data_IF_676347733096
#
_entry.id   IF_676347733096
#
_cell.length_a   1.000
_cell.length_b   1.000
_cell.length_c   1.000
_cell.angle_alpha   90.00
_cell.angle_beta   90.00
_cell.angle_gamma   90.00
#
_symmetry.space_group_name_H-M   'P 1'
#
loop_
_entity.id
_entity.type
_entity.pdbx_description
1 polymer ?
#
# COMPACT_ATOMS: atom_id res chain seq x y z
N UNK A 1 10.82 18.39 3.62
CA UNK A 1 10.47 18.45 2.20
C UNK A 1 9.86 17.29 1.58
N UNK A 2 8.83 17.67 1.12
CA UNK A 2 8.05 16.55 0.34
C UNK A 2 9.05 15.98 -1.18
N UNK A 3 8.93 14.77 -1.31
CA UNK A 3 10.21 14.22 -1.80
C UNK A 3 9.23 14.69 -3.66
N UNK A 4 10.52 15.02 -4.76
CA UNK A 4 10.56 15.85 -5.77
C UNK A 4 10.49 14.27 -6.87
N UNK A 5 9.04 14.29 -7.20
CA UNK A 5 8.59 12.99 -8.10
C UNK A 5 9.57 12.58 -9.43
N UNK A 6 10.24 13.86 -9.44
CA UNK A 6 11.20 13.74 -11.02
C UNK A 6 12.54 12.89 -10.32
N UNK A 7 13.37 13.33 -9.62
CA UNK A 7 14.24 13.18 -8.73
C UNK A 7 14.45 11.78 -8.18
N UNK A 8 14.93 10.92 -8.37
CA UNK A 8 15.64 9.12 -7.89
C UNK A 8 17.04 10.01 -7.31
N UNK A 9 17.03 9.38 -6.17
CA UNK A 9 17.87 9.60 -4.98
C UNK A 9 18.05 8.15 -4.60
N UNK A 10 19.47 8.04 -4.68
CA UNK A 10 19.79 6.65 -4.38
C UNK A 10 21.23 6.94 -3.49
N UNK A 11 20.99 7.16 -1.88
CA UNK A 11 22.00 7.43 -0.48
C UNK A 11 23.49 6.90 -0.81
N UNK A 12 23.80 7.70 0.16
CA UNK A 12 25.26 7.04 0.02
C UNK A 12 25.43 5.61 0.96
N UNK A 13 26.11 4.70 0.29
CA UNK A 13 26.40 3.59 0.64
C UNK A 13 25.49 2.12 0.51
N UNK A 14 24.59 2.81 -0.58
CA UNK A 14 23.47 1.76 -0.88
C UNK A 14 24.48 0.80 -1.80
N UNK A 15 24.03 -0.43 -1.89
CA UNK A 15 24.85 -1.74 -2.12
C UNK A 15 23.78 -2.84 -3.07
N UNK A 16 23.98 -2.36 -4.47
CA UNK A 16 23.08 -3.08 -5.96
C UNK A 16 24.32 -4.32 -5.36
N UNK A 17 22.97 -5.65 -4.88
CA UNK A 17 23.36 -7.01 -5.37
C UNK A 17 22.71 -7.81 -6.28
N UNK A 18 22.92 -9.09 -6.63
CA UNK A 18 22.12 -9.50 -7.65
C UNK A 18 21.29 -9.18 -8.04
N UNK A 19 19.92 -9.40 -7.09
CA UNK A 19 18.29 -9.21 -7.29
C UNK A 19 18.01 -8.23 -5.69
N UNK A 20 19.08 -7.71 -5.33
CA UNK A 20 18.46 -6.95 -4.03
C UNK A 20 19.00 -5.78 -3.45
N UNK A 21 18.62 -4.61 -3.44
CA UNK A 21 19.47 -3.44 -2.80
C UNK A 21 19.14 -2.74 -1.68
N UNK A 22 20.30 -2.96 -0.94
CA UNK A 22 20.65 -2.56 0.16
C UNK A 22 20.97 -1.31 0.79
N UNK A 23 20.12 -0.75 1.74
CA UNK A 23 20.48 0.33 2.00
C UNK A 23 20.28 0.51 3.58
N UNK A 24 20.80 1.56 4.63
CA UNK A 24 20.60 1.93 5.89
C UNK A 24 19.16 2.86 5.97
N UNK A 25 18.81 3.69 4.98
CA UNK A 25 17.77 4.79 5.18
C UNK A 25 16.30 4.46 4.55
N UNK A 26 15.62 4.98 4.77
CA UNK A 26 14.49 4.70 3.94
C UNK A 26 13.97 4.31 2.68
N UNK A 27 13.32 3.47 2.01
CA UNK A 27 13.06 3.32 0.88
C UNK A 27 11.74 4.12 0.41
N UNK A 28 11.50 4.68 -0.30
CA UNK A 28 10.52 4.96 -1.37
C UNK A 28 10.36 4.74 -2.52
N UNK A 29 9.65 3.94 -3.02
CA UNK A 29 8.96 3.63 -4.52
C UNK A 29 7.83 4.75 -5.36
N UNK A 30 8.04 5.00 -5.60
CA UNK A 30 6.90 6.13 -6.25
C UNK A 30 6.22 5.52 -6.98
N UNK A 31 4.72 6.09 -6.75
CA UNK A 31 3.69 5.57 -7.71
C UNK A 31 3.56 5.27 -9.43
N UNK A 32 3.38 4.19 -9.80
CA UNK A 32 3.62 3.66 -11.02
C UNK A 32 4.62 3.20 -11.51
N UNK A 33 5.76 3.06 -10.55
CA UNK A 33 7.21 2.65 -10.79
C UNK A 33 7.38 0.95 -10.81
N UNK A 34 8.17 0.79 -11.32
CA UNK A 34 8.39 -0.83 -11.79
C UNK A 34 10.32 -1.18 -11.21
N UNK A 35 10.58 -2.40 -10.27
CA UNK A 35 11.33 -2.35 -9.70
C UNK A 35 11.99 -3.69 -9.88
N UNK A 36 12.73 -3.95 -10.68
CA UNK A 36 12.95 -5.74 -10.72
C UNK A 36 13.80 -6.22 -9.77
N UNK A 37 13.95 -5.55 -8.99
CA UNK A 37 15.23 -5.91 -7.78
C UNK A 37 14.13 -5.89 -6.42
N UNK A 38 14.70 -6.62 -5.18
CA UNK A 38 14.39 -6.51 -3.73
C UNK A 38 14.62 -5.45 -3.05
N UNK A 39 14.31 -4.85 -2.59
CA UNK A 39 14.75 -4.19 -1.04
C UNK A 39 15.38 -4.37 0.48
N UNK A 40 16.06 -4.20 0.59
CA UNK A 40 16.41 -4.64 2.28
C UNK A 40 17.25 -3.24 3.20
N UNK A 41 15.91 -3.09 3.77
CA UNK A 41 16.79 -1.80 4.57
C UNK A 41 16.37 -2.03 6.01
N UNK A 42 17.39 -1.12 6.66
CA UNK A 42 17.07 -1.12 8.05
C UNK A 42 16.20 -0.03 8.60
N UNK A 43 15.46 0.71 7.54
CA UNK A 43 14.43 1.70 7.74
C UNK A 43 13.22 1.33 7.74
N UNK A 44 12.29 2.01 6.99
CA UNK A 44 11.20 1.88 6.26
C UNK A 44 10.86 1.84 4.90
N UNK A 45 9.96 1.05 4.82
CA UNK A 45 9.77 1.35 3.18
C UNK A 45 8.59 1.55 2.83
N UNK A 46 8.06 2.55 1.45
CA UNK A 46 7.31 2.99 1.62
C UNK A 46 6.91 2.92 -0.58
N UNK A 47 5.55 1.82 -0.52
CA UNK A 47 5.99 1.55 -1.86
C UNK A 47 4.16 2.02 -2.45
N UNK A 48 4.51 3.10 -3.21
CA UNK A 48 3.52 3.56 -3.69
C UNK A 48 2.57 3.12 -4.56
N UNK A 49 1.56 4.03 -5.69
CA UNK A 49 0.41 3.25 -5.93
C UNK A 49 0.92 2.61 -7.24
N UNK A 50 -0.18 1.30 -7.67
CA UNK A 50 0.20 0.71 -8.94
C UNK A 50 1.62 0.18 -9.43
N UNK A 51 2.47 0.16 -8.24
CA UNK A 51 3.79 -0.53 -8.14
C UNK A 51 3.76 -1.77 -8.38
N UNK A 52 4.93 -1.92 -9.46
CA UNK A 52 5.32 -3.44 -9.53
C UNK A 52 6.94 -4.05 -8.74
N UNK A 53 6.80 -4.64 -8.04
CA UNK A 53 8.17 -5.36 -7.59
C UNK A 53 8.44 -6.34 -7.53
N UNK A 54 9.39 -6.87 -7.85
CA UNK A 54 9.45 -8.41 -8.55
C UNK A 54 10.64 -9.18 -7.43
N UNK A 55 11.57 -8.31 -6.35
CA UNK A 55 11.95 -8.55 -5.58
C UNK A 55 11.40 -9.10 -3.82
N UNK A 56 12.20 -9.73 -3.28
CA UNK A 56 11.80 -9.25 -1.43
C UNK A 56 11.52 -8.03 -1.15
N UNK A 57 10.75 -7.73 -0.50
CA UNK A 57 10.50 -6.84 0.45
C UNK A 57 11.71 -6.86 1.84
N UNK A 58 12.17 -6.50 2.60
CA UNK A 58 12.73 -6.81 3.65
C UNK A 58 13.07 -5.46 4.70
N UNK A 59 12.24 -5.35 5.94
CA UNK A 59 12.44 -3.76 6.49
C UNK A 59 12.75 -4.05 7.81
N UNK A 60 13.49 -3.60 8.83
CA UNK A 60 13.17 -3.38 10.30
C UNK A 60 12.01 -2.66 10.94
N UNK A 61 12.12 -1.66 9.88
CA UNK A 61 10.92 -1.07 10.76
C UNK A 61 9.78 -1.55 9.92
N UNK A 62 8.86 -0.53 9.47
CA UNK A 62 7.21 -0.76 9.05
C UNK A 62 7.42 -0.47 7.04
N UNK A 63 6.53 -1.51 7.14
CA UNK A 63 6.22 -1.76 5.48
C UNK A 63 4.64 -0.86 5.14
N UNK A 64 4.92 0.10 4.19
CA UNK A 64 3.41 0.56 3.57
C UNK A 64 3.89 0.50 2.28
N UNK A 65 2.40 -0.85 1.79
CA UNK A 65 2.18 -0.96 0.14
C UNK A 65 0.72 -0.75 0.16
N UNK A 66 0.97 0.91 -1.07
CA UNK A 66 -0.25 1.28 -1.59
C UNK A 66 -0.94 0.64 -2.34
N UNK A 67 -2.19 1.01 -2.66
CA UNK A 67 -3.61 0.15 -3.24
C UNK A 67 -2.92 0.21 -5.43
N UNK A 68 -3.37 -1.17 -5.24
CA UNK A 68 -2.91 -1.91 -6.34
C UNK A 68 -1.30 -2.35 -7.19
N UNK A 69 -0.56 -2.23 -5.61
CA UNK A 69 0.95 -2.84 -5.68
C UNK A 69 0.82 -4.04 -5.61
N UNK A 70 2.03 -4.63 -6.79
CA UNK A 70 1.67 -6.24 -6.49
C UNK A 70 3.67 -6.22 -6.54
N UNK A 71 3.73 -6.98 -5.36
CA UNK A 71 5.04 -7.70 -5.26
C UNK A 71 5.09 -9.38 -5.41
N UNK A 72 6.00 -9.60 -5.97
CA UNK A 72 6.51 -10.92 -6.60
C UNK A 72 6.99 -11.92 -5.64
N UNK A 73 8.14 -11.26 -4.82
CA UNK A 73 8.82 -12.00 -3.66
C UNK A 73 7.96 -12.02 -2.16
N UNK A 74 8.90 -12.28 -1.10
CA UNK A 74 8.17 -12.10 0.16
C UNK A 74 8.45 -10.90 0.67
N UNK A 75 7.57 -10.68 1.90
CA UNK A 75 7.35 -9.69 2.11
C UNK A 75 7.81 -10.05 4.08
N UNK A 76 8.77 -9.15 4.67
CA UNK A 76 9.16 -9.48 5.43
C UNK A 76 9.77 -8.05 6.51
N UNK A 77 8.50 -7.53 7.81
CA UNK A 77 8.43 -6.74 8.40
C UNK A 77 9.05 -6.83 9.48
N UNK A 78 10.24 -6.35 10.43
CA UNK A 78 10.58 -5.96 11.77
C UNK A 78 9.50 -5.52 12.14
N UNK A 79 8.85 -3.92 11.92
CA UNK A 79 7.54 -3.72 12.26
C UNK A 79 6.53 -3.75 11.89
N UNK A 80 5.11 -2.81 11.95
CA UNK A 80 4.17 -3.11 11.24
C UNK A 80 4.06 -3.28 9.52
N UNK A 81 2.77 -3.77 9.48
CA UNK A 81 2.49 -3.62 7.67
C UNK A 81 1.14 -3.08 7.44
N UNK A 82 0.98 -2.26 6.77
CA UNK A 82 -0.32 -1.85 6.03
C UNK A 82 -0.05 -1.90 4.71
N UNK A 83 -1.10 -2.63 4.48
CA UNK A 83 -1.57 -3.18 2.55
C UNK A 83 -2.71 -2.39 2.47
N UNK A 84 -2.37 -1.23 1.32
CA UNK A 84 -3.46 -0.78 0.94
C UNK A 84 -4.70 -1.64 -0.13
N UNK A 85 -5.69 -1.17 -0.39
CA UNK A 85 -6.39 -1.76 -1.48
C UNK A 85 -6.02 -2.65 -2.68
N UNK A 86 -6.27 -4.00 -2.29
CA UNK A 86 -5.97 -4.84 -4.18
C UNK A 86 -4.30 -5.08 -4.31
N UNK A 87 -3.92 -4.83 -2.44
CA UNK A 87 -2.46 -5.34 -3.00
C UNK A 87 -2.16 -6.79 -3.15
N UNK A 88 -1.34 -7.39 -3.66
CA UNK A 88 -1.10 -8.78 -4.32
C UNK A 88 0.19 -8.95 -4.11
N UNK A 89 0.81 -9.73 -2.77
CA UNK A 89 1.73 -10.83 -2.64
C UNK A 89 2.13 -11.94 -3.26
N UNK A 90 2.77 -12.02 -4.03
CA UNK A 90 2.88 -13.66 -4.43
C UNK A 90 3.61 -14.59 -3.90
N UNK A 91 4.50 -14.14 -2.96
CA UNK A 91 5.22 -14.75 -1.83
C UNK A 91 5.00 -15.10 -0.45
N UNK A 92 5.40 -15.13 0.46
CA UNK A 92 4.71 -14.77 1.70
C UNK A 92 4.85 -13.89 2.56
N UNK A 93 4.01 -13.40 3.20
CA UNK A 93 3.89 -12.08 4.16
C UNK A 93 4.61 -12.84 5.64
N UNK A 94 5.64 -12.04 6.23
CA UNK A 94 6.12 -12.14 7.93
C UNK A 94 5.97 -11.01 8.50
N UNK A 95 5.18 -10.59 9.34
CA UNK A 95 5.22 -9.53 10.16
C UNK A 95 5.54 -9.40 12.03
N UNK A 96 6.24 -8.88 12.54
CA UNK A 96 6.39 -8.86 13.74
C UNK A 96 5.90 -8.08 14.53
N UNK A 97 5.07 -7.03 14.09
CA UNK A 97 4.03 -5.77 14.85
C UNK A 97 2.71 -6.12 14.35
N UNK A 98 1.80 -5.73 14.26
CA UNK A 98 0.62 -5.12 13.86
C UNK A 98 0.39 -5.32 12.25
N UNK A 99 -0.41 -5.98 11.79
CA UNK A 99 -0.77 -6.10 10.17
C UNK A 99 -2.25 -5.60 10.14
N UNK A 100 -1.89 -4.40 9.37
CA UNK A 100 -3.52 -3.63 8.83
C UNK A 100 -3.60 -3.88 7.10
N UNK A 101 -4.37 -4.55 6.83
CA UNK A 101 -5.14 -5.56 5.22
C UNK A 101 -5.88 -4.05 5.24
N UNK A 102 -5.79 -3.57 3.89
CA UNK A 102 -7.33 -3.25 3.41
C UNK A 102 -8.47 -4.23 2.20
N UNK A 103 -8.74 -3.66 1.16
CA UNK A 103 -10.19 -4.67 0.33
C UNK A 103 -8.79 -5.27 -0.53
N UNK A 104 -9.69 -6.62 -0.28
CA UNK A 104 -9.42 -7.32 -1.68
C UNK A 104 -8.22 -7.83 -1.60
N UNK A 105 -7.07 -7.56 -0.52
CA UNK A 105 -6.02 -8.35 -0.37
C UNK A 105 -5.28 -9.79 -0.75
N UNK A 106 -4.64 -10.00 -1.72
CA UNK A 106 -4.77 -11.11 -1.61
C UNK A 106 -3.02 -11.58 -1.59
N UNK A 107 -2.51 -12.78 -0.72
CA UNK A 107 -1.57 -13.50 -0.28
C UNK A 107 -1.28 -14.92 -0.66
N UNK A 108 -0.13 -15.02 -1.46
CA UNK A 108 -0.74 -16.38 -2.26
C UNK A 108 0.25 -17.62 -1.36
N UNK A 109 1.31 -17.27 -0.49
CA UNK A 109 2.11 -17.97 -0.13
C UNK A 109 1.92 -18.10 1.48
N UNK A 110 0.59 -17.37 2.00
CA UNK A 110 0.49 -16.80 3.56
C UNK A 110 1.20 -15.85 3.85
N UNK A 111 0.48 -16.14 5.15
CA UNK A 111 0.90 -14.70 6.19
C UNK A 111 0.86 -15.05 7.81
N UNK A 112 1.90 -14.34 8.26
CA UNK A 112 1.95 -14.71 9.84
C UNK A 112 2.38 -13.47 10.46
N UNK A 113 1.62 -13.37 10.89
CA UNK A 113 1.45 -11.97 12.14
C UNK A 113 1.73 -11.93 13.48
N UNK A 114 2.77 -11.06 14.10
CA UNK A 114 3.12 -11.51 15.57
C UNK A 114 1.64 -10.50 16.28
N UNK A 115 1.63 -9.84 15.62
CA UNK A 115 0.69 -8.78 16.74
C UNK A 115 -0.77 -8.71 16.35
N UNK A 116 -1.28 -7.87 16.58
CA UNK A 116 -2.71 -7.68 15.72
C UNK A 116 -3.28 -7.45 14.17
N UNK A 117 -4.10 -8.01 14.02
CA UNK A 117 -4.71 -8.25 12.31
C UNK A 117 -5.81 -7.49 12.63
N UNK A 118 -5.53 -5.79 12.01
CA UNK A 118 -6.97 -5.85 11.54
C UNK A 118 -7.47 -5.55 10.05
N UNK A 119 -8.68 -5.64 9.58
CA UNK A 119 -9.31 -5.77 8.10
C UNK A 119 -10.15 -5.04 8.05
N UNK A 120 -9.50 -4.05 7.15
CA UNK A 120 -10.64 -2.57 6.97
C UNK A 120 -11.67 -2.97 5.49
N UNK A 121 -12.39 -2.94 5.75
CA UNK A 121 -13.29 -2.37 4.94
C UNK A 121 -13.82 -1.43 4.31
N UNK A 122 -14.18 -1.07 3.15
CA UNK A 122 -13.95 0.48 2.40
C UNK A 122 -15.47 0.81 2.43
N UNK A 123 -15.94 2.03 2.94
CA UNK A 123 -17.30 2.38 3.31
C UNK A 123 -18.12 1.92 2.59
N UNK A 124 -19.52 0.53 2.45
CA UNK A 124 -20.17 0.89 1.52
C UNK A 124 -21.16 1.94 0.41
N UNK A 125 -20.61 1.99 -1.08
CA UNK A 125 -21.31 2.83 -1.43
C UNK A 125 -22.44 3.72 -1.72
N UNK A 126 -23.24 3.29 -0.92
CA UNK A 126 -24.69 3.09 -0.31
C UNK A 126 -24.58 4.13 0.48
N UNK A 127 -23.60 4.15 1.75
CA UNK A 127 -23.48 4.99 2.36
C UNK A 127 -22.79 6.14 1.83
N UNK A 128 -22.28 6.36 0.94
CA UNK A 128 -21.95 7.68 0.00
C UNK A 128 -22.72 8.02 -0.79
N UNK A 129 -23.69 7.55 -1.09
CA UNK A 129 -24.57 7.72 -1.82
C UNK A 129 -25.71 8.62 -0.97
N UNK A 130 -25.99 8.15 0.09
CA UNK A 130 -26.82 8.52 1.28
C UNK A 130 -26.28 9.79 1.99
N UNK A 131 -24.47 10.08 2.51
CA UNK A 131 -24.63 11.40 2.18
C UNK A 131 -24.81 12.38 1.15
N UNK A 132 -24.46 12.02 0.06
CA UNK A 132 -24.58 13.06 -1.10
C UNK A 132 -25.94 13.29 -0.96
N UNK A 133 -27.02 12.69 -0.90
CA UNK A 133 -28.53 12.94 -0.78
C UNK A 133 -28.95 13.56 0.16
N UNK A 134 -28.17 13.29 0.94
CA UNK A 134 -28.61 13.97 2.13
C UNK A 134 -27.79 15.70 2.20
N UNK A 135 -26.57 15.69 1.72
CA UNK A 135 -26.57 16.73 1.34
C UNK A 135 -26.78 17.78 0.10
N UNK A 136 -27.10 17.38 -0.74
CA UNK A 136 -28.05 17.68 -1.79
C UNK A 136 -29.33 18.27 -1.26
N UNK A 137 -30.33 18.22 -0.45
CA UNK A 137 -31.51 18.32 0.56
C UNK A 137 -31.15 19.59 1.30
N UNK A 138 -29.97 19.57 2.35
CA UNK A 138 -29.24 20.62 3.04
C UNK A 138 -29.01 22.01 1.73
N UNK A 139 -28.78 21.56 0.93
CA UNK A 139 -28.63 22.80 0.27
C UNK A 139 -29.99 22.97 -1.29
N UNK A 140 -30.86 22.65 -0.64
CA UNK A 140 -32.04 23.11 -1.53
C UNK A 140 -32.55 22.42 -3.13
N UNK A 141 -31.95 21.54 -3.40
CA UNK A 141 -30.78 21.24 -5.07
C UNK A 141 -31.66 19.98 -5.14
N UNK A 142 -33.30 20.34 -5.06
CA UNK A 142 -34.63 19.31 -5.29
C UNK A 142 -34.77 18.69 -7.07
N UNK A 143 -34.32 19.74 -7.60
CA UNK A 143 -34.37 19.17 -9.19
C UNK A 143 -33.23 18.19 -9.36
N UNK A 144 -32.14 18.19 -8.63
CA UNK A 144 -30.85 17.14 -8.96
C UNK A 144 -30.99 15.84 -8.54
N UNK A 145 -31.83 16.14 -7.69
CA UNK A 145 -32.29 14.33 -6.72
C UNK A 145 -33.21 13.91 -7.61
N UNK A 146 -34.54 14.66 -8.15
CA UNK A 146 -35.37 14.11 -8.83
C UNK A 146 -34.86 13.65 -9.99
N UNK A 147 -33.95 13.62 -10.71
CA UNK A 147 -33.30 13.25 -12.15
C UNK A 147 -32.34 11.84 -11.51
N UNK A 148 -32.35 12.19 -10.72
CA UNK A 148 -31.22 10.57 -10.25
C UNK A 148 -32.44 9.51 -9.61
N UNK A 149 -33.52 10.28 -9.37
CA UNK A 149 -34.76 8.90 -8.73
C UNK A 149 -35.42 8.41 -9.92
N UNK A 150 -35.46 9.29 -10.92
CA UNK A 150 -35.70 9.21 -11.99
C UNK A 150 -35.15 8.57 -13.24
N UNK A 151 -34.04 7.73 -12.94
CA UNK A 151 -33.11 6.73 -13.82
C UNK A 151 -32.82 5.41 -13.04
#
# INVERSE_FOLDING_TARGET
>A
MPFDRKTMVIPDNTKFEEHTILTSGDVVVGDGARAEFGFKTEGRIFVGERVKIEGDLEAKGDIYIDMFSEVDGDVKSGGNVYLGERVVINGKLSVKGDLDVGDNVEIREGFEAKGWINIRSPIPLIIYIFIYLLQLLRLGKSEEIEKILNE
#
